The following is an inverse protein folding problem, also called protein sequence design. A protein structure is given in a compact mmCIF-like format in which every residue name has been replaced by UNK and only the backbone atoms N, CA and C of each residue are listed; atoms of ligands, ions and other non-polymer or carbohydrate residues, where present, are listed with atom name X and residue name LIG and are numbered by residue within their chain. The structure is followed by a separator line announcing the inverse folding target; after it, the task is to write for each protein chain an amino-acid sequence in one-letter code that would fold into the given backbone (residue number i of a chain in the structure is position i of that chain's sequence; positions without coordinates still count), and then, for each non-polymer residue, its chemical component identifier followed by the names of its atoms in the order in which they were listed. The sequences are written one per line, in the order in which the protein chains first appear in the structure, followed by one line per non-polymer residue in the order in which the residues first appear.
data_IF_468773908722
#
_entry.id   IF_468773908722
#
_cell.length_a   1.000
_cell.length_b   1.000
_cell.length_c   1.000
_cell.angle_alpha   90.00
_cell.angle_beta   90.00
_cell.angle_gamma   90.00
#
_symmetry.space_group_name_H-M   'P 1'
#
loop_
_entity.id
_entity.type
_entity.pdbx_description
1 polymer ?
#
# COMPACT_ATOMS: atom_id res chain seq x y z
N UNK A 1 5.18 -6.02 21.95
CA UNK A 1 3.89 -7.25 21.37
C UNK A 1 4.44 -8.12 20.37
N UNK A 2 4.47 -9.02 19.85
CA UNK A 2 4.64 -10.05 18.91
C UNK A 2 3.47 -9.98 18.40
N UNK A 3 2.82 -9.53 17.07
CA UNK A 3 1.89 -9.80 16.58
C UNK A 3 1.69 -11.28 16.26
N UNK A 4 0.36 -11.26 16.16
CA UNK A 4 -0.14 -13.02 15.76
C UNK A 4 -0.76 -12.99 14.54
N UNK A 5 -0.67 -13.23 13.36
CA UNK A 5 -1.43 -13.20 12.41
C UNK A 5 -2.17 -14.56 11.54
N UNK A 6 -3.26 -14.20 11.52
CA UNK A 6 -4.05 -16.00 11.41
C UNK A 6 -4.58 -15.58 9.96
N UNK A 7 -3.15 -16.29 8.99
CA UNK A 7 -3.89 -16.82 8.20
C UNK A 7 -3.74 -18.19 7.57
N UNK A 8 -3.78 -18.83 6.67
CA UNK A 8 -3.74 -20.09 6.29
C UNK A 8 -2.75 -19.68 5.19
N UNK A 9 -1.57 -19.45 5.21
CA UNK A 9 -0.73 -19.78 4.37
C UNK A 9 -0.79 -20.47 2.62
N UNK A 10 -0.64 -22.02 2.96
CA UNK A 10 -0.89 -22.32 1.56
C UNK A 10 -1.99 -22.41 0.90
N UNK A 11 -3.63 -22.02 1.75
CA UNK A 11 -4.63 -22.08 1.31
C UNK A 11 -5.00 -20.35 0.42
N UNK A 12 -3.99 -19.16 1.27
CA UNK A 12 -3.79 -18.34 0.92
C UNK A 12 -2.94 -17.97 -0.41
N UNK A 13 -1.84 -18.78 -0.77
CA UNK A 13 -1.07 -18.52 -1.52
C UNK A 13 -1.92 -19.44 -3.07
N UNK A 14 -2.57 -20.52 -2.77
CA UNK A 14 -3.08 -21.42 -4.03
C UNK A 14 -3.84 -20.71 -4.33
N UNK A 15 -4.69 -19.74 -3.41
CA UNK A 15 -5.96 -19.07 -3.98
C UNK A 15 -6.19 -17.73 -4.42
N UNK A 16 -5.27 -17.05 -3.67
CA UNK A 16 -5.25 -15.43 -3.89
C UNK A 16 -4.06 -14.72 -3.95
N UNK A 17 -2.64 -15.56 -3.83
CA UNK A 17 -1.75 -14.65 -3.82
C UNK A 17 -1.14 -14.47 -5.10
N UNK A 18 -1.48 -13.29 -5.87
CA UNK A 18 -0.92 -12.71 -7.44
C UNK A 18 -2.10 -13.24 -8.40
N UNK A 19 -3.49 -13.17 -7.80
CA UNK A 19 -4.55 -13.92 -8.37
C UNK A 19 -6.09 -13.18 -8.19
N UNK A 20 -6.50 -13.15 -6.95
CA UNK A 20 -7.66 -12.02 -7.05
C UNK A 20 -7.31 -11.34 -5.11
N UNK A 21 -8.19 -10.56 -5.36
CA UNK A 21 -8.45 -9.89 -3.87
C UNK A 21 -9.03 -10.75 -2.82
N UNK A 22 -8.88 -10.36 -1.71
CA UNK A 22 -9.56 -10.90 -0.36
C UNK A 22 -9.91 -10.40 0.84
N UNK A 23 -10.91 -10.18 1.31
CA UNK A 23 -10.93 -9.69 2.74
C UNK A 23 -10.86 -10.87 3.83
N UNK A 24 -9.64 -10.35 4.48
CA UNK A 24 -9.34 -11.22 5.89
C UNK A 24 -10.30 -10.67 6.95
N UNK A 25 -11.15 -11.28 7.14
CA UNK A 25 -11.63 -10.98 8.59
C UNK A 25 -10.94 -11.35 10.31
N UNK A 26 -10.72 -10.50 11.36
CA UNK A 26 -9.89 -10.88 12.37
C UNK A 26 -9.13 -11.60 12.01
N UNK A 27 -8.13 -10.87 11.09
CA UNK A 27 -6.64 -11.60 10.75
C UNK A 27 -5.72 -11.56 11.58
N UNK A 28 -5.51 -10.29 12.51
CA UNK A 28 -4.82 -9.91 13.40
C UNK A 28 -5.91 -9.60 14.54
N UNK A 29 -6.31 -10.54 15.46
CA UNK A 29 -7.03 -10.77 16.74
C UNK A 29 -6.48 -9.95 17.78
N UNK A 30 -7.33 -9.38 18.41
CA UNK A 30 -7.14 -7.95 19.36
C UNK A 30 -5.87 -6.75 19.05
N UNK A 31 -6.06 -6.45 17.66
CA UNK A 31 -5.06 -5.86 17.07
C UNK A 31 -5.08 -4.09 18.01
N UNK A 32 -4.02 -3.67 18.16
CA UNK A 32 -2.87 -2.79 18.80
C UNK A 32 -2.48 -2.06 17.88
N UNK A 33 -2.51 -0.59 17.47
CA UNK A 33 -1.99 -0.12 16.81
C UNK A 33 -0.43 0.29 17.21
N UNK A 34 0.50 0.18 16.38
CA UNK A 34 1.80 -0.04 16.96
C UNK A 34 2.49 1.65 17.28
N UNK A 35 1.59 2.53 16.26
CA UNK A 35 1.75 3.71 16.20
C UNK A 35 0.62 4.77 16.92
N UNK A 36 0.87 6.16 16.98
CA UNK A 36 0.07 7.18 17.58
C UNK A 36 -0.26 7.79 15.92
N UNK A 37 -1.25 8.39 15.94
CA UNK A 37 -1.28 9.52 15.09
C UNK A 37 -0.11 10.89 15.04
N UNK A 38 -0.16 10.90 16.53
CA UNK A 38 1.14 11.89 16.60
C UNK A 38 2.09 11.84 16.42
N UNK A 39 2.45 10.69 16.62
CA UNK A 39 4.00 10.11 16.48
C UNK A 39 4.04 9.71 14.99
N UNK A 40 2.89 9.46 13.85
CA UNK A 40 2.98 8.93 12.59
C UNK A 40 3.13 10.92 11.87
N UNK A 41 2.63 11.78 12.55
CA UNK A 41 2.68 13.32 12.53
C UNK A 41 3.95 13.57 12.58
N UNK A 42 4.46 13.40 13.67
CA UNK A 42 6.23 13.86 13.85
C UNK A 42 6.95 12.94 13.05
N UNK A 43 6.93 11.78 12.53
CA UNK A 43 7.77 11.00 11.31
C UNK A 43 7.42 12.03 10.24
N UNK A 44 6.42 12.62 10.06
CA UNK A 44 6.15 13.04 8.75
C UNK A 44 6.48 14.49 8.56
N UNK A 45 7.48 15.08 9.56
CA UNK A 45 7.84 16.28 10.15
C UNK A 45 9.57 16.00 9.70
N UNK A 46 10.10 14.96 9.43
CA UNK A 46 11.42 14.53 9.39
C UNK A 46 11.71 14.37 7.79
N UNK A 47 12.75 14.99 7.29
CA UNK A 47 13.16 15.30 6.45
C UNK A 47 13.91 13.83 5.63
N UNK A 48 14.28 12.86 6.06
CA UNK A 48 15.10 12.05 5.66
C UNK A 48 13.16 10.76 4.91
N UNK A 49 11.91 10.97 6.12
CA UNK A 49 10.77 10.36 5.93
C UNK A 49 9.85 10.76 4.50
N UNK A 50 10.06 10.00 3.49
CA UNK A 50 8.82 10.34 2.71
C UNK A 50 7.67 10.68 3.14
N UNK A 51 6.95 11.32 3.41
CA UNK A 51 5.68 11.89 3.29
C UNK A 51 4.58 12.59 2.38
N UNK A 52 3.61 12.59 2.68
CA UNK A 52 2.69 13.14 1.80
C UNK A 52 1.27 13.43 2.24
N UNK A 53 0.44 14.78 2.29
CA UNK A 53 -0.93 14.87 2.94
C UNK A 53 -1.69 14.63 1.62
N UNK A 54 -2.55 14.28 1.59
CA UNK A 54 -3.92 14.42 0.22
C UNK A 54 -4.89 14.48 0.77
N UNK A 55 -5.62 16.01 -0.03
CA UNK A 55 -6.65 16.08 0.51
C UNK A 55 -8.09 16.35 -0.91
N UNK A 56 -9.22 16.41 -0.57
CA UNK A 56 -10.43 16.65 -1.60
C UNK A 56 -11.12 17.28 -0.96
N UNK A 57 -11.36 18.93 -1.34
CA UNK A 57 -11.34 19.93 -0.83
C UNK A 57 -12.52 20.41 -2.03
N UNK A 58 -13.57 20.71 -1.59
CA UNK A 58 -14.22 21.28 -3.09
C UNK A 58 -14.00 21.01 -4.01
N UNK A 59 -14.68 19.34 -4.24
CA UNK A 59 -14.35 18.53 -5.30
C UNK A 59 -13.12 18.39 -6.41
N UNK A 60 -12.25 19.46 -5.36
CA UNK A 60 -10.50 19.47 -5.92
C UNK A 60 -9.53 18.46 -5.41
N UNK A 61 -8.66 17.97 -5.97
CA UNK A 61 -7.67 17.03 -5.60
C UNK A 61 -6.47 18.16 -5.13
N UNK A 62 -5.84 17.69 -4.21
CA UNK A 62 -5.18 18.31 -3.39
C UNK A 62 -4.00 17.59 -2.54
N UNK A 63 -2.22 17.50 -3.77
CA UNK A 63 -1.41 16.39 -2.84
C UNK A 63 -0.09 17.55 -2.27
N UNK A 64 0.37 17.12 -1.10
CA UNK A 64 1.98 18.06 -0.82
C UNK A 64 2.60 16.83 -0.15
N UNK A 65 4.10 17.01 -0.74
CA UNK A 65 5.04 15.74 -0.54
C UNK A 65 5.58 16.70 1.20
N UNK A 66 6.47 16.15 2.29
CA UNK A 66 6.79 16.39 3.16
C UNK A 66 8.14 16.91 2.91
N UNK A 67 9.27 17.33 4.12
CA UNK A 67 8.82 17.36 4.96
C UNK A 67 7.49 18.43 5.86
N UNK A 68 6.62 18.16 6.61
CA UNK A 68 5.73 19.23 7.12
C UNK A 68 6.11 20.25 7.98
N UNK A 69 5.98 21.36 8.02
CA UNK A 69 6.43 22.40 9.02
C UNK A 69 5.65 21.98 10.59
N UNK A 70 4.07 21.88 9.96
CA UNK A 70 2.55 22.20 10.97
C UNK A 70 1.83 21.68 9.70
N UNK A 71 0.84 21.11 10.76
CA UNK A 71 -0.19 20.49 9.89
C UNK A 71 -1.33 21.47 10.48
N UNK A 72 -1.16 22.88 10.82
CA UNK A 72 -2.48 23.58 10.92
C UNK A 72 -3.47 23.84 9.71
N UNK A 73 -4.95 24.58 9.75
CA UNK A 73 -5.74 24.52 9.17
C UNK A 73 -5.93 23.27 8.24
N UNK A 74 -5.62 22.28 8.66
CA UNK A 74 -6.10 20.92 7.81
C UNK A 74 -7.72 21.03 7.48
N UNK A 75 -8.48 21.11 8.68
CA UNK A 75 -9.69 21.07 9.48
C UNK A 75 -9.88 19.58 9.62
N UNK A 76 -11.10 19.05 9.80
CA UNK A 76 -11.77 17.93 10.73
C UNK A 76 -11.98 16.85 9.32
N UNK A 77 -11.95 17.09 8.40
CA UNK A 77 -12.05 16.05 6.98
C UNK A 77 -11.78 16.64 6.03
N UNK A 78 -12.14 15.36 5.16
CA UNK A 78 -11.54 15.59 3.53
C UNK A 78 -10.04 15.53 3.49
N UNK A 79 -9.19 14.76 3.94
CA UNK A 79 -8.08 14.21 3.91
C UNK A 79 -7.01 13.31 4.58
N UNK A 80 -6.14 12.86 4.38
CA UNK A 80 -5.48 11.77 5.18
C UNK A 80 -3.99 12.46 4.75
N UNK A 81 -2.62 11.85 6.26
CA UNK A 81 -1.15 11.71 5.93
C UNK A 81 -1.14 10.22 6.04
N UNK A 82 -0.16 10.48 4.88
CA UNK A 82 0.49 9.19 4.24
C UNK A 82 2.24 9.20 5.18
N UNK A 83 3.29 8.36 5.69
CA UNK A 83 4.07 8.30 5.44
C UNK A 83 4.43 7.16 5.42
N UNK A 84 5.45 6.94 4.22
CA UNK A 84 6.40 5.24 3.49
C UNK A 84 7.65 4.97 3.88
N UNK A 85 7.73 4.14 3.96
CA UNK A 85 8.75 3.29 4.74
C UNK A 85 8.98 3.25 6.21
N UNK A 86 7.67 3.03 6.90
CA UNK A 86 7.66 3.25 8.57
C UNK A 86 8.09 2.48 9.32
N UNK A 87 8.52 1.19 8.55
CA UNK A 87 9.18 0.56 9.04
C UNK A 87 10.82 0.51 9.46
N UNK A 88 11.69 1.96 8.44
CA UNK A 88 12.84 1.77 8.62
C UNK A 88 13.11 2.53 9.79
N UNK A 89 11.74 3.60 10.08
CA UNK A 89 11.91 4.67 11.26
C UNK A 89 11.46 4.70 12.40
N UNK A 90 10.56 3.45 13.12
CA UNK A 90 9.36 2.70 13.53
C UNK A 90 9.33 1.47 14.11
N UNK A 91 10.54 1.06 15.23
CA UNK A 91 10.87 -0.32 15.92
C UNK A 91 9.19 -1.07 15.82
N UNK A 92 8.18 -0.39 16.53
CA UNK A 92 6.91 -0.87 16.90
C UNK A 92 6.26 -1.56 15.54
N UNK A 93 6.27 -0.23 14.85
CA UNK A 93 5.53 -1.01 13.60
C UNK A 93 6.75 -2.15 12.57
N UNK A 94 7.92 -1.79 12.57
CA UNK A 94 8.20 -2.98 12.24
C UNK A 94 8.08 -4.12 12.63
N UNK A 95 7.83 -4.70 13.53
CA UNK A 95 7.34 -5.98 14.08
C UNK A 95 6.09 -5.87 13.37
N UNK A 96 5.11 -5.21 13.21
CA UNK A 96 4.06 -5.47 12.08
C UNK A 96 4.03 -6.48 10.95
N UNK A 97 5.40 -5.87 10.54
CA UNK A 97 5.97 -6.73 9.00
C UNK A 97 5.89 -8.37 9.32
N UNK A 98 6.88 -8.38 10.40
CA UNK A 98 7.47 -9.83 11.21
C UNK A 98 6.26 -11.11 10.50
N UNK A 99 5.08 -11.34 10.93
CA UNK A 99 4.07 -11.88 10.60
C UNK A 99 3.89 -12.26 8.79
N UNK A 100 4.04 -11.65 7.85
CA UNK A 100 4.28 -11.26 6.45
C UNK A 100 5.87 -12.24 5.92
N UNK A 101 6.58 -12.38 6.99
CA UNK A 101 7.62 -13.12 6.20
C UNK A 101 7.56 -14.44 5.86
N UNK A 102 6.46 -15.16 5.64
CA UNK A 102 6.45 -16.60 5.11
C UNK A 102 6.65 -16.25 3.67
N UNK A 103 6.37 -14.83 2.97
CA UNK A 103 6.86 -13.98 1.94
C UNK A 103 8.41 -14.22 1.52
N UNK A 104 9.19 -14.39 0.54
CA UNK A 104 10.28 -14.21 0.59
C UNK A 104 10.39 -12.68 1.09
N UNK A 105 11.34 -12.49 1.64
CA UNK A 105 12.11 -11.52 2.12
C UNK A 105 12.49 -10.18 1.10
N UNK A 106 13.32 -10.73 0.01
CA UNK A 106 13.49 -9.81 -0.83
C UNK A 106 12.43 -9.20 -2.08
N UNK A 107 10.93 -9.77 -1.68
CA UNK A 107 9.63 -8.89 -2.36
C UNK A 107 9.38 -7.96 -1.29
N UNK A 108 9.33 -8.28 -0.08
CA UNK A 108 9.13 -6.71 1.04
C UNK A 108 9.49 -5.68 0.70
N UNK A 109 8.48 -4.92 0.13
CA UNK A 109 9.22 -3.13 -0.36
C UNK A 109 9.10 -2.46 1.22
N UNK A 110 7.68 -2.11 1.73
CA UNK A 110 7.78 -1.17 2.68
C UNK A 110 6.64 -1.51 3.63
N UNK A 111 6.41 -1.02 5.06
CA UNK A 111 5.29 -0.54 5.49
C UNK A 111 4.83 0.86 5.43
N UNK A 112 3.98 1.33 5.01
CA UNK A 112 3.31 2.48 4.57
C UNK A 112 2.02 2.44 5.73
N UNK A 113 2.05 3.85 6.44
CA UNK A 113 0.88 4.14 7.13
C UNK A 113 0.27 5.34 7.18
N UNK A 114 -0.93 5.53 7.04
CA UNK A 114 -1.94 6.59 6.38
C UNK A 114 -2.69 6.49 7.82
N UNK A 115 -2.57 8.15 8.11
CA UNK A 115 -3.96 8.68 9.05
C UNK A 115 -5.00 9.08 8.33
N UNK A 116 -5.74 8.65 8.40
CA UNK A 116 -7.32 9.37 7.48
C UNK A 116 -7.99 10.22 8.60
N UNK A 117 -8.70 11.37 8.47
CA UNK A 117 -9.91 11.97 9.14
C UNK A 117 -11.64 11.80 8.18
N UNK A 118 -12.44 11.98 8.57
CA UNK A 118 -13.83 11.39 7.95
C UNK A 118 -13.56 11.92 6.54
N UNK A 119 -13.91 11.15 5.25
CA UNK A 119 -13.87 11.92 3.90
C UNK A 119 -12.44 11.42 3.31
N UNK A 120 -11.56 11.44 3.72
CA UNK A 120 -10.22 10.53 3.68
C UNK A 120 -9.91 9.92 3.38
N UNK A 121 -8.85 9.99 1.72
CA UNK A 121 -8.26 9.14 0.90
C UNK A 121 -7.63 9.47 0.17
N UNK A 122 -7.34 8.66 -0.61
CA UNK A 122 -6.40 9.32 -1.74
C UNK A 122 -6.97 8.90 -3.08
N UNK A 123 -8.10 8.76 -3.30
CA UNK A 123 -9.16 8.69 -4.45
C UNK A 123 -8.91 6.87 -5.41
N UNK A 124 -9.42 6.53 -6.44
CA UNK A 124 -9.39 5.29 -7.06
C UNK A 124 -8.23 4.97 -7.72
N UNK A 125 -7.42 4.29 -7.60
CA UNK A 125 -6.28 3.98 -8.32
C UNK A 125 -5.19 2.44 -8.02
N UNK A 126 -4.90 2.44 -9.14
CA UNK A 126 -4.22 0.82 -9.42
C UNK A 126 -2.93 0.77 -8.98
N UNK A 127 -2.42 -0.19 -8.17
CA UNK A 127 -1.34 -0.34 -7.83
C UNK A 127 -0.04 -1.64 -8.90
N UNK A 128 0.50 -1.44 -8.95
CA UNK A 128 1.69 -2.36 -9.68
C UNK A 128 2.47 -3.96 -8.97
N UNK A 129 2.15 -3.68 -7.40
CA UNK A 129 2.82 -4.48 -6.34
C UNK A 129 1.37 -5.29 -5.25
N UNK A 130 1.77 -6.20 -5.08
CA UNK A 130 1.09 -7.00 -3.98
C UNK A 130 0.84 -6.01 -2.63
N UNK A 131 -0.39 -5.68 -2.15
CA UNK A 131 -0.46 -5.15 -0.77
C UNK A 131 -1.19 -6.28 -0.13
N UNK A 132 -0.96 -6.04 1.40
CA UNK A 132 -1.61 -5.99 2.25
C UNK A 132 -2.06 -4.95 3.25
N UNK A 133 -3.29 -4.36 3.18
CA UNK A 133 -3.62 -3.29 4.00
C UNK A 133 -4.75 -3.89 5.34
N UNK A 134 -4.10 -3.66 6.23
CA UNK A 134 -4.28 -3.55 7.77
C UNK A 134 -5.14 -2.49 7.95
N UNK A 135 -6.23 -3.05 8.93
CA UNK A 135 -7.32 -1.70 9.35
C UNK A 135 -6.77 -1.61 11.19
N UNK A 136 -6.14 -0.38 11.04
CA UNK A 136 -5.89 -0.17 12.75
C UNK A 136 -7.39 0.64 12.88
N UNK A 137 -6.72 1.54 14.01
CA UNK A 137 -8.04 2.54 14.90
C UNK A 137 -8.89 3.04 13.53
N UNK A 138 -9.88 2.72 13.94
CA UNK A 138 -11.44 2.97 13.04
C UNK A 138 -11.94 2.41 12.25
N UNK A 139 -12.44 2.96 11.08
CA UNK A 139 -13.22 1.71 10.08
C UNK A 139 -12.84 2.45 8.50
N UNK A 140 -12.87 1.63 7.81
CA UNK A 140 -12.34 2.37 6.43
C UNK A 140 -13.68 1.57 5.31
N UNK A 141 -14.00 2.49 4.77
CA UNK A 141 -15.01 1.42 3.18
C UNK A 141 -13.59 0.86 2.86
N UNK A 142 -13.35 -0.14 1.85
CA UNK A 142 -13.04 -0.26 0.79
C UNK A 142 -13.77 -0.99 -0.43
N UNK A 143 -13.44 -0.57 -1.64
CA UNK A 143 -14.29 -0.69 -2.71
C UNK A 143 -13.14 -1.85 -3.55
N UNK A 144 -13.10 -2.44 -4.23
CA UNK A 144 -12.34 -2.89 -5.03
C UNK A 144 -12.87 -3.34 -6.08
N UNK A 145 -12.27 -2.63 -7.48
CA UNK A 145 -13.18 -3.17 -8.83
C UNK A 145 -12.23 -4.75 -9.82
N UNK A 146 -12.98 -5.19 -10.70
CA UNK A 146 -12.25 -6.33 -11.31
C UNK A 146 -10.79 -5.65 -11.91
N UNK A 147 -9.82 -6.77 -12.21
CA UNK A 147 -8.69 -6.17 -13.21
C UNK A 147 -9.11 -5.88 -14.77
N UNK A 148 -9.82 -5.05 -15.11
CA UNK A 148 -10.03 -4.36 -16.66
C UNK A 148 -9.15 -3.62 -17.02
N UNK A 149 -9.09 -3.30 -18.39
CA UNK A 149 -8.84 -2.39 -18.88
C UNK A 149 -9.28 -0.73 -18.29
N UNK A 150 -8.60 -0.05 -17.50
CA UNK A 150 -9.45 1.15 -17.04
C UNK A 150 -8.65 2.45 -17.66
N UNK A 151 -9.01 3.50 -18.17
CA UNK A 151 -8.53 5.37 -18.39
C UNK A 151 -8.05 5.31 -16.82
N UNK A 152 -6.32 5.69 -16.78
CA UNK A 152 -6.03 6.54 -16.13
C UNK A 152 -5.71 7.74 -16.50
N UNK A 153 -5.78 8.80 -15.17
CA UNK A 153 -6.00 10.57 -15.36
C UNK A 153 -5.34 11.00 -14.14
N UNK A 154 -4.61 12.38 -14.07
CA UNK A 154 -3.93 13.11 -13.42
C UNK A 154 -5.12 13.82 -12.54
N UNK A 155 -6.00 13.63 -11.95
CA UNK A 155 -6.32 14.50 -11.00
C UNK A 155 -5.66 16.12 -10.16
N UNK A 156 -4.27 15.29 -9.87
CA UNK A 156 -3.22 16.31 -9.49
C UNK A 156 -2.01 16.27 -9.94
N UNK A 157 -1.23 16.36 -10.07
CA UNK A 157 0.44 15.81 -10.85
C UNK A 157 0.78 14.96 -9.83
N UNK A 158 0.87 15.08 -8.73
CA UNK A 158 0.84 13.71 -7.95
C UNK A 158 0.11 12.55 -7.33
N UNK A 159 -1.25 12.51 -8.23
CA UNK A 159 -1.74 11.39 -8.08
C UNK A 159 -2.51 10.95 -9.54
N UNK A 160 -2.27 9.77 -9.45
CA UNK A 160 -2.77 8.75 -10.51
C UNK A 160 -4.40 8.07 -10.35
N UNK A 161 -5.07 8.60 -10.90
CA UNK A 161 -6.69 7.93 -10.60
C UNK A 161 -7.10 6.82 -11.83
N UNK A 162 -7.70 6.38 -11.99
CA UNK A 162 -8.86 5.93 -12.43
C UNK A 162 -10.14 6.11 -12.56
N UNK A 163 -11.17 6.14 -13.47
CA UNK A 163 -12.20 6.17 -14.22
C UNK A 163 -13.25 5.43 -12.57
N UNK A 164 -14.28 5.87 -12.69
CA UNK A 164 -15.06 5.24 -11.49
C UNK A 164 -15.53 3.59 -11.69
N UNK A 165 -15.13 2.22 -11.08
CA UNK A 165 -15.28 1.20 -11.45
C UNK A 165 -16.54 0.36 -10.62
N UNK A 166 -17.48 -0.34 -11.34
CA UNK A 166 -18.15 -1.34 -10.41
C UNK A 166 -17.28 -2.33 -9.38
N UNK A 167 -17.80 -2.56 -7.79
CA UNK A 167 -17.11 -3.05 -7.13
C UNK A 167 -17.28 -4.65 -7.14
N UNK A 168 -15.85 -5.38 -6.69
CA UNK A 168 -16.40 -6.97 -6.77
C UNK A 168 -16.00 -7.03 -5.48
N UNK A 169 -15.74 -6.10 -4.69
CA UNK A 169 -15.64 -5.68 -3.16
C UNK A 169 -15.95 -4.41 -2.96
N UNK A 170 -16.71 -4.49 -1.51
CA UNK A 170 -17.33 -3.20 -0.89
C UNK A 170 -18.12 -3.44 0.26
N UNK A 171 -16.45 -3.33 1.50
CA UNK A 171 -16.72 -3.57 3.01
C UNK A 171 -16.01 -2.61 3.79
N UNK A 172 -16.69 -2.46 4.56
CA UNK A 172 -15.88 -1.52 5.91
C UNK A 172 -15.01 -2.40 6.72
N UNK A 173 -13.54 -2.23 6.68
CA UNK A 173 -12.74 -3.23 7.74
C UNK A 173 -12.90 -2.56 9.10
N UNK A 174 -12.77 -3.33 9.80
CA UNK A 174 -12.65 -3.12 11.39
C UNK A 174 -11.00 -3.91 11.42
N UNK A 175 -10.66 -3.01 12.98
CA UNK A 175 -9.12 -3.12 13.49
C UNK A 175 -8.99 -4.48 13.20
N UNK A 176 -7.98 -5.07 13.19
CA UNK A 176 -7.33 -6.45 12.40
C UNK A 176 -7.96 -7.08 11.25
N UNK A 177 -9.06 -6.62 10.51
CA UNK A 177 -8.99 -6.97 9.08
C UNK A 177 -8.08 -6.86 8.47
N UNK A 178 -7.73 -7.40 7.52
CA UNK A 178 -6.77 -7.34 5.95
C UNK A 178 -7.88 -7.09 4.59
N UNK A 179 -7.29 -6.46 3.91
CA UNK A 179 -8.11 -6.17 2.38
C UNK A 179 -6.14 -6.88 1.94
N UNK A 180 -6.31 -8.13 1.27
CA UNK A 180 -5.35 -8.50 0.45
C UNK A 180 -5.52 -8.01 -0.87
N UNK A 181 -5.00 -6.86 -1.94
CA UNK A 181 -5.08 -6.55 -3.47
C UNK A 181 -3.66 -7.27 -4.21
N UNK A 182 -4.05 -7.92 -5.45
CA UNK A 182 -2.95 -8.10 -6.26
C UNK A 182 -2.52 -6.94 -7.18
N UNK A 183 -1.24 -7.12 -8.03
CA UNK A 183 -1.27 -6.03 -8.73
C UNK A 183 -2.04 -5.70 -9.82
N UNK A 184 -3.09 -4.60 -10.35
CA UNK A 184 -3.54 -4.50 -11.21
C UNK A 184 -5.04 -4.31 -11.36
N UNK A 185 -5.27 -3.89 -9.79
CA UNK A 185 -6.92 -4.12 -9.32
C UNK A 185 -7.42 -2.92 -9.12
N UNK A 186 -8.22 -2.28 -9.49
CA UNK A 186 -8.43 -0.53 -9.39
C UNK A 186 -8.96 -0.78 -7.48
N UNK A 187 -8.72 0.12 -6.57
CA UNK A 187 -9.59 0.37 -5.54
C UNK A 187 -9.25 1.96 -5.24
N UNK A 188 -10.36 1.93 -4.32
CA UNK A 188 -10.17 3.21 -3.50
C UNK A 188 -11.39 2.94 -2.09
N UNK A 189 -10.34 3.36 -0.96
CA UNK A 189 -10.46 3.83 0.49
C UNK A 189 -10.80 5.22 1.15
N UNK A 190 -11.78 5.17 1.28
CA UNK A 190 -12.65 6.22 1.79
C UNK A 190 -13.27 5.97 3.31
N UNK A 191 -12.17 6.74 4.40
CA UNK A 191 -13.00 6.65 6.15
C UNK A 191 -14.04 7.36 6.15
N UNK A 192 -14.85 6.68 7.22
CA UNK A 192 -16.37 7.59 7.87
C UNK A 192 -16.00 8.49 8.85
N UNK A 193 -14.65 7.77 9.80
CA UNK A 193 -14.60 8.18 11.05
C UNK A 193 -12.55 8.37 10.50
N UNK A 194 -12.26 9.09 11.74
CA UNK A 194 -10.65 9.34 11.56
C UNK A 194 -10.30 7.55 12.02
N UNK A 195 -9.48 7.27 11.21
CA UNK A 195 -9.16 5.83 10.87
C UNK A 195 -7.33 5.81 11.22
N UNK A 196 -6.84 5.09 11.42
CA UNK A 196 -5.42 4.38 10.93
C UNK A 196 -5.22 3.14 10.19
N UNK A 197 -4.63 3.02 8.94
CA UNK A 197 -4.38 2.08 7.79
C UNK A 197 -2.79 1.66 7.85
N UNK A 198 -2.39 0.19 7.91
CA UNK A 198 -1.42 0.19 7.25
C UNK A 198 -0.89 -0.82 6.15
N UNK A 199 -0.17 -0.28 5.32
CA UNK A 199 -0.31 -1.43 4.25
C UNK A 199 1.36 -1.89 4.39
N UNK A 200 1.24 -3.30 3.80
CA UNK A 200 2.42 -3.74 3.79
C UNK A 200 2.21 -4.04 2.54
N UNK A 201 3.37 -4.03 1.88
CA UNK A 201 3.80 -3.82 0.22
C UNK A 201 4.86 -4.96 -0.25
N UNK A 202 4.57 -5.60 -1.21
CA UNK A 202 5.46 -6.81 -2.02
C UNK A 202 5.44 -6.75 -2.96
N UNK A 203 6.87 -6.11 -3.78
CA UNK A 203 7.11 -5.99 -5.53
C UNK A 203 8.15 -7.43 -5.68
N UNK A 204 7.61 -6.96 -7.02
CA UNK A 204 8.15 -8.22 -7.76
C UNK A 204 9.00 -7.36 -9.00
N UNK A 205 9.70 -8.10 -10.16
CA UNK A 205 10.61 -7.70 -10.90
C UNK A 205 9.16 -8.19 -12.19
N UNK A 206 9.01 -7.09 -13.01
CA UNK A 206 8.42 -7.41 -13.97
C UNK A 206 9.34 -7.95 -15.49
N UNK A 207 8.86 -8.60 -16.22
CA UNK A 207 9.54 -9.57 -17.13
C UNK A 207 10.75 -8.70 -17.86
N UNK A 208 10.41 -7.52 -18.04
CA UNK A 208 11.52 -6.39 -18.49
C UNK A 208 12.55 -6.29 -18.01
N UNK A 209 11.79 -6.11 -16.43
CA UNK A 209 13.22 -5.68 -15.60
C UNK A 209 14.32 -7.11 -15.22
N UNK A 210 13.75 -7.98 -15.51
CA UNK A 210 14.37 -9.49 -15.06
C UNK A 210 15.50 -9.44 -16.81
N UNK A 211 14.88 -9.10 -18.17
CA UNK A 211 15.38 -8.98 -19.32
C UNK A 211 16.56 -8.82 -19.49
N UNK A 212 15.82 -7.18 -18.73
CA UNK A 212 17.27 -5.67 -18.61
C UNK A 212 18.65 -6.66 -17.46
N UNK A 213 18.28 -6.77 -16.10
CA UNK A 213 19.19 -7.25 -15.68
C UNK A 213 20.10 -8.14 -16.15
N UNK A 214 19.71 -9.26 -16.88
CA UNK A 214 20.07 -10.51 -17.54
C UNK A 214 20.70 -10.17 -18.38
N UNK A 215 20.45 -8.80 -19.42
CA UNK A 215 21.63 -8.22 -20.31
C UNK A 215 22.56 -7.76 -19.68
N UNK A 216 22.36 -6.88 -18.98
CA UNK A 216 23.24 -6.75 -17.79
C UNK A 216 24.27 -7.39 -17.22
N UNK A 217 23.79 -8.43 -16.65
CA UNK A 217 24.78 -9.58 -16.12
C UNK A 217 25.35 -10.65 -16.99
N UNK A 218 25.08 -10.80 -17.91
CA UNK A 218 25.65 -11.28 -19.63
C UNK A 218 27.07 -10.09 -19.92
N UNK A 219 26.95 -8.69 -19.72
CA UNK A 219 27.70 -8.42 -20.32
C UNK A 219 28.63 -7.98 -19.31
N UNK A 220 28.52 -7.76 -17.95
CA UNK A 220 29.22 -7.26 -16.88
C UNK A 220 30.49 -8.83 -16.43
N UNK A 221 29.34 -9.99 -17.05
CA UNK A 221 30.26 -11.12 -16.91
C UNK A 221 31.24 -11.75 -17.92
N UNK A 222 31.11 -10.90 -19.39
CA UNK A 222 31.56 -11.15 -20.38
C UNK A 222 31.33 -12.84 -21.14
N UNK A 223 29.74 -13.17 -20.09
CA UNK A 223 28.91 -14.30 -21.09
C UNK A 223 28.36 -13.96 -22.67
N UNK A 224 28.92 -15.05 -23.27
CA UNK A 224 27.69 -15.12 -24.49
C UNK A 224 28.53 -14.44 -25.80
N UNK A 225 29.91 -14.23 -25.59
CA UNK A 225 30.48 -13.65 -26.72
C UNK A 225 30.96 -14.75 -28.24
N UNK A 226 30.70 -16.22 -27.58
CA UNK A 226 30.43 -17.31 -28.82
C UNK A 226 29.93 -16.53 -30.19
N UNK A 227 30.30 -16.85 -31.51
CA UNK A 227 29.13 -16.39 -32.23
C UNK A 227 28.34 -17.72 -32.74
N UNK A 228 27.45 -17.24 -32.96
CA UNK A 228 25.66 -18.38 -33.77
C UNK A 228 27.07 -19.09 -35.00
N UNK A 229 26.49 -20.64 -34.44
CA UNK A 229 27.04 -21.33 -35.40
C UNK A 229 25.98 -22.02 -36.06
N UNK A 230 25.66 -22.05 -37.83
CA UNK A 230 24.60 -23.13 -38.17
C UNK A 230 24.92 -24.20 -37.92
N UNK A 231 23.84 -25.03 -37.87
CA UNK A 231 23.85 -26.69 -37.47
C UNK A 231 24.07 -27.18 -38.79
#
# INVERSE_FOLDING_TARGET
MAYQLNINWPEFLEKYWQKQPVVLKNAFPDFVDPITPDELAGLAMEPEVDSRLVSLKNGKWQASNGPFEHFDGLGETGWSLLAQAVNHWHMPAAELVRPFRVLPDWRLDDLMISFSVPGGGVGPHIDQYDVFIIQGMGSRRWRVGDKLPMRQFCPHPALLHVDPFPPIIDEDLQPGDILYIPPGFPHDGITHETALNYSVGFRGPNGRDLISSFADYVLENDLGGEHYSDP
#
